data_IF_837248462091
#
_entry.id   IF_837248462091
#
_cell.length_a   1.000
_cell.length_b   1.000
_cell.length_c   1.000
_cell.angle_alpha   90.00
_cell.angle_beta   90.00
_cell.angle_gamma   90.00
#
_symmetry.space_group_name_H-M   'P 1'
#
loop_
_entity.id
_entity.type
_entity.pdbx_description
1 polymer ?
#
# COMPACT_ATOMS: atom_id res chain seq x y z
N UNK A 1 -26.00 26.31 7.04
CA UNK A 1 -26.62 24.88 8.00
C UNK A 1 -26.24 24.00 6.69
N UNK A 2 -25.45 22.92 6.50
CA UNK A 2 -24.66 22.25 5.58
C UNK A 2 -24.88 20.58 6.09
N UNK A 3 -26.02 20.56 5.99
CA UNK A 3 -25.95 18.64 6.63
C UNK A 3 -25.85 18.43 5.23
N UNK A 4 -24.83 17.54 4.74
CA UNK A 4 -24.32 16.37 3.62
C UNK A 4 -24.75 15.07 3.95
N UNK A 5 -26.06 14.65 3.02
CA UNK A 5 -26.40 13.09 3.14
C UNK A 5 -25.95 12.33 2.04
N UNK A 6 -25.65 11.20 1.50
CA UNK A 6 -25.64 10.05 0.91
C UNK A 6 -26.14 8.95 0.99
N UNK A 7 -26.98 8.42 0.33
CA UNK A 7 -27.77 6.94 0.71
C UNK A 7 -26.99 6.23 -0.60
N UNK A 8 -26.69 4.77 0.17
CA UNK A 8 -26.27 3.76 -1.03
C UNK A 8 -26.60 2.56 -0.59
N UNK A 9 -27.15 1.55 -1.35
CA UNK A 9 -27.27 -0.03 -1.28
C UNK A 9 -26.38 -0.59 -2.43
N UNK A 10 -26.25 -1.71 -1.57
CA UNK A 10 -25.60 -2.85 -2.45
C UNK A 10 -26.23 -4.24 -2.76
N UNK A 11 -25.95 -4.81 -4.05
CA UNK A 11 -26.45 -6.31 -4.12
C UNK A 11 -25.15 -7.09 -4.55
N UNK A 12 -25.08 -8.52 -4.10
CA UNK A 12 -23.98 -9.10 -4.58
C UNK A 12 -24.37 -10.66 -5.23
N UNK A 13 -23.50 -10.93 -5.85
CA UNK A 13 -23.42 -12.33 -6.25
C UNK A 13 -22.04 -13.03 -6.54
N UNK A 14 -21.92 -14.51 -5.82
CA UNK A 14 -20.70 -14.75 -6.30
C UNK A 14 -20.60 -16.39 -6.11
N UNK A 15 -20.04 -17.03 -6.61
CA UNK A 15 -19.86 -18.70 -6.76
C UNK A 15 -18.76 -18.86 -7.38
N UNK A 16 -18.67 -20.41 -7.11
CA UNK A 16 -17.17 -21.28 -6.97
C UNK A 16 -17.56 -22.52 -7.94
N UNK A 17 -16.95 -21.86 -9.23
CA UNK A 17 -17.56 -23.15 -9.93
C UNK A 17 -16.42 -24.75 -10.36
N UNK A 18 -16.05 -25.39 -9.50
CA UNK A 18 -15.46 -26.94 -10.21
C UNK A 18 -15.40 -27.11 -11.47
N UNK A 19 -14.53 -26.74 -12.37
CA UNK A 19 -14.98 -27.19 -13.59
C UNK A 19 -14.44 -28.50 -14.00
N UNK A 20 -13.09 -28.77 -13.64
CA UNK A 20 -12.70 -30.07 -13.09
C UNK A 20 -12.00 -30.28 -11.52
N UNK A 21 -11.74 -31.47 -11.01
CA UNK A 21 -11.96 -31.78 -9.62
C UNK A 21 -10.20 -30.99 -9.20
N UNK A 22 -9.52 -30.61 -9.87
CA UNK A 22 -8.18 -29.59 -9.37
C UNK A 22 -8.53 -27.89 -10.44
N UNK A 23 -9.49 -27.65 -10.68
CA UNK A 23 -9.41 -26.28 -11.10
C UNK A 23 -10.75 -24.86 -10.83
N UNK A 24 -10.36 -24.63 -10.08
CA UNK A 24 -12.18 -24.35 -9.58
C UNK A 24 -11.71 -22.61 -9.98
N UNK A 25 -12.90 -22.05 -10.70
CA UNK A 25 -13.09 -21.25 -11.58
C UNK A 25 -14.20 -20.72 -10.53
N UNK A 26 -13.86 -18.86 -10.00
CA UNK A 26 -14.67 -17.98 -9.14
C UNK A 26 -14.82 -16.67 -10.08
N UNK A 27 -16.59 -16.84 -9.91
CA UNK A 27 -17.07 -15.74 -10.68
C UNK A 27 -17.56 -14.67 -9.59
N UNK A 28 -17.79 -13.61 -9.49
CA UNK A 28 -18.29 -12.45 -8.67
C UNK A 28 -19.26 -11.11 -9.33
N UNK A 29 -20.13 -10.68 -8.96
CA UNK A 29 -20.82 -8.98 -9.64
C UNK A 29 -20.97 -8.79 -8.10
N UNK A 30 -20.90 -7.34 -7.96
CA UNK A 30 -21.32 -6.73 -7.31
C UNK A 30 -22.42 -4.97 -8.01
N UNK A 31 -23.36 -4.99 -7.29
CA UNK A 31 -23.88 -3.95 -8.00
C UNK A 31 -24.38 -2.73 -6.85
N UNK A 32 -23.67 -2.17 -6.95
CA UNK A 32 -23.90 -0.40 -6.08
C UNK A 32 -24.56 0.21 -6.61
N UNK A 33 -25.22 0.97 -5.58
CA UNK A 33 -26.22 2.32 -6.16
C UNK A 33 -26.18 2.94 -4.99
N UNK A 34 -25.59 4.31 -5.67
CA UNK A 34 -25.45 5.81 -4.65
C UNK A 34 -26.06 6.38 -5.50
N UNK A 35 -26.17 7.21 -4.08
CA UNK A 35 -27.82 8.62 -4.77
C UNK A 35 -27.25 9.31 -5.40
N UNK A 36 -25.96 10.00 -5.53
CA UNK A 36 -25.07 10.74 -6.48
C UNK A 36 -24.46 10.39 -7.77
N UNK A 37 -23.75 9.14 -7.74
CA UNK A 37 -23.03 8.63 -8.70
C UNK A 37 -23.84 7.26 -9.25
N UNK A 38 -25.25 7.11 -8.91
CA UNK A 38 -25.95 5.99 -9.71
C UNK A 38 -25.70 4.83 -9.11
N UNK A 39 -25.99 3.77 -10.91
CA UNK A 39 -24.97 2.26 -10.90
C UNK A 39 -23.82 2.11 -11.30
N UNK A 40 -23.19 1.19 -10.63
CA UNK A 40 -21.72 0.69 -10.96
C UNK A 40 -22.01 -0.83 -10.45
N UNK A 41 -21.62 -1.43 -11.17
CA UNK A 41 -21.07 -3.20 -11.18
C UNK A 41 -19.83 -3.50 -11.27
N UNK A 42 -19.49 -4.03 -10.20
CA UNK A 42 -18.07 -4.51 -10.03
C UNK A 42 -17.55 -5.69 -10.43
N UNK A 43 -17.57 -6.29 -11.68
CA UNK A 43 -16.89 -7.83 -11.97
C UNK A 43 -15.75 -8.00 -11.01
N UNK A 44 -15.76 -9.56 -11.13
CA UNK A 44 -14.51 -10.38 -10.51
C UNK A 44 -14.74 -11.59 -11.56
N UNK A 45 -13.70 -12.63 -12.03
CA UNK A 45 -13.25 -13.81 -12.82
C UNK A 45 -11.89 -13.75 -12.32
N UNK A 46 -11.81 -15.36 -11.26
CA UNK A 46 -10.64 -15.74 -10.74
C UNK A 46 -10.53 -17.23 -10.61
N UNK A 47 -9.43 -17.86 -11.24
CA UNK A 47 -9.07 -19.18 -11.04
C UNK A 47 -7.95 -19.58 -10.45
N UNK A 48 -8.13 -20.91 -10.05
CA UNK A 48 -7.33 -21.81 -9.04
C UNK A 48 -7.46 -22.97 -9.91
N UNK A 49 -6.00 -23.10 -10.12
CA UNK A 49 -5.43 -24.63 -10.75
C UNK A 49 -4.59 -25.37 -9.85
N UNK A 50 -4.75 -26.54 -9.39
CA UNK A 50 -4.03 -26.82 -8.75
C UNK A 50 -3.07 -28.27 -9.80
N UNK A 51 -2.15 -28.13 -10.22
CA UNK A 51 -1.64 -28.60 -11.18
C UNK A 51 -1.32 -30.04 -11.05
N UNK A 52 -0.66 -30.66 -9.89
CA UNK A 52 -0.37 -31.23 -9.21
C UNK A 52 -0.14 -31.25 -7.59
N UNK A 53 0.67 -31.87 -6.83
CA UNK A 53 0.94 -32.27 -5.44
C UNK A 53 1.81 -30.97 -5.29
N UNK A 54 2.68 -30.29 -5.93
CA UNK A 54 3.76 -29.29 -5.78
C UNK A 54 3.40 -27.90 -6.41
N UNK A 55 2.53 -28.07 -7.19
CA UNK A 55 2.56 -27.04 -8.54
C UNK A 55 1.38 -26.29 -7.93
N UNK A 56 0.41 -25.43 -8.28
CA UNK A 56 -0.57 -24.48 -8.28
C UNK A 56 -0.39 -23.05 -9.35
N UNK A 57 -1.66 -23.13 -10.21
CA UNK A 57 -1.47 -21.71 -10.78
C UNK A 57 -2.61 -20.84 -10.49
N UNK A 58 -2.96 -19.68 -10.02
CA UNK A 58 -3.59 -18.68 -9.80
C UNK A 58 -4.13 -17.62 -10.49
N UNK A 59 -5.25 -16.70 -10.95
CA UNK A 59 -5.32 -15.34 -11.35
C UNK A 59 -6.60 -14.95 -11.85
N UNK A 60 -6.46 -14.00 -11.98
CA UNK A 60 -8.04 -13.28 -12.24
C UNK A 60 -7.78 -11.55 -12.83
N UNK A 61 -9.06 -11.46 -12.82
CA UNK A 61 -9.59 -10.22 -13.64
C UNK A 61 -10.43 -9.63 -12.36
N UNK A 62 -10.34 -8.24 -11.94
CA UNK A 62 -11.25 -7.77 -10.85
C UNK A 62 -11.72 -6.97 -11.39
N UNK A 63 -12.50 -5.91 -11.38
CA UNK A 63 -12.80 -4.69 -10.83
C UNK A 63 -12.92 -4.05 -9.68
N UNK A 64 -12.35 -2.92 -9.72
CA UNK A 64 -12.70 -1.75 -8.34
C UNK A 64 -13.10 -0.70 -8.63
N UNK A 65 -13.87 -0.26 -7.30
CA UNK A 65 -14.83 1.00 -7.52
C UNK A 65 -14.63 1.55 -6.23
N UNK A 66 -14.60 3.09 -6.12
CA UNK A 66 -14.22 4.00 -5.06
C UNK A 66 -14.77 5.27 -5.29
N UNK A 67 -16.03 5.09 -4.57
CA UNK A 67 -16.88 6.66 -4.42
C UNK A 67 -16.04 7.82 -3.62
N UNK A 68 -15.91 9.29 -4.33
CA UNK A 68 -15.12 10.19 -3.48
C UNK A 68 -15.95 10.11 -1.90
N UNK A 69 -15.39 10.62 -1.57
CA UNK A 69 -15.61 11.06 -0.23
C UNK A 69 -16.75 12.63 0.17
N UNK A 70 -17.67 12.21 0.91
CA UNK A 70 -18.25 13.93 1.38
C UNK A 70 -18.05 14.70 1.30
N UNK A 71 -16.43 14.92 1.72
CA UNK A 71 -15.58 15.94 1.89
C UNK A 71 -14.91 16.57 0.39
N UNK A 72 -14.53 15.42 -0.55
CA UNK A 72 -14.39 15.37 -1.64
C UNK A 72 -14.80 16.03 -2.67
N UNK A 73 -16.26 15.09 -2.79
CA UNK A 73 -17.67 16.00 -3.11
C UNK A 73 -18.49 16.75 -2.95
N UNK A 74 -17.86 17.88 -2.23
CA UNK A 74 -18.53 19.17 -1.78
C UNK A 74 -17.85 20.57 -2.16
N UNK A 75 -18.61 21.06 -3.06
CA UNK A 75 -17.79 22.49 -3.44
C UNK A 75 -17.68 23.32 -2.21
N UNK A 76 -18.54 23.32 -1.28
CA UNK A 76 -18.69 24.26 0.11
C UNK A 76 -18.26 23.36 1.14
N UNK A 77 -17.37 22.64 0.90
CA UNK A 77 -16.92 22.11 2.15
C UNK A 77 -14.93 22.36 2.02
N UNK A 78 -14.72 23.22 3.14
CA UNK A 78 -13.27 23.77 2.95
C UNK A 78 -12.10 23.41 4.14
N UNK A 79 -11.11 22.88 3.55
CA UNK A 79 -10.15 22.65 5.02
C UNK A 79 -9.32 23.39 5.04
N UNK A 80 -8.94 23.96 6.04
CA UNK A 80 -7.63 25.07 5.88
C UNK A 80 -6.72 24.36 7.51
N UNK A 81 -5.58 23.97 6.89
CA UNK A 81 -4.18 23.07 6.68
C UNK A 81 -3.10 24.56 6.79
N UNK A 82 -1.95 23.62 7.76
CA UNK A 82 -0.98 24.97 7.78
C UNK A 82 -0.67 25.48 8.90
N UNK A 83 0.06 26.40 9.04
CA UNK A 83 0.04 27.27 10.50
C UNK A 83 -0.27 28.61 9.80
N UNK A 84 -0.22 29.67 11.09
CA UNK A 84 0.03 30.98 11.20
C UNK A 84 0.89 31.31 10.74
N UNK A 85 1.00 33.11 9.92
CA UNK A 85 0.10 33.48 9.32
C UNK A 85 -0.42 32.61 7.84
N UNK A 86 -0.14 31.47 7.25
CA UNK A 86 -0.27 31.31 6.02
C UNK A 86 -1.04 29.60 6.06
N UNK A 87 -2.04 29.47 5.91
CA UNK A 87 -2.58 28.73 5.30
C UNK A 87 -2.91 28.32 4.40
N UNK A 88 -3.04 27.13 4.22
CA UNK A 88 -3.58 26.03 2.80
C UNK A 88 -4.39 25.98 2.75
N UNK A 89 -5.57 26.07 1.67
CA UNK A 89 -6.86 25.65 1.51
C UNK A 89 -7.27 24.62 0.78
N UNK A 90 -7.59 23.59 0.99
CA UNK A 90 -8.35 22.32 -0.01
C UNK A 90 -9.94 22.64 0.12
N UNK A 91 -10.40 22.43 -0.71
CA UNK A 91 -11.38 22.54 -1.29
C UNK A 91 -11.90 21.48 -1.95
N UNK A 92 -13.76 21.25 -1.89
CA UNK A 92 -14.17 19.70 -2.18
C UNK A 92 -14.75 20.42 -4.31
N UNK A 93 -15.10 19.52 -4.44
CA UNK A 93 -15.18 19.84 -5.66
C UNK A 93 -16.54 18.59 -6.30
N UNK A 94 -17.78 19.44 -6.54
CA UNK A 94 -18.86 18.28 -6.96
C UNK A 94 -18.70 17.57 -7.98
N UNK A 95 -18.19 17.87 -9.37
CA UNK A 95 -17.98 17.06 -10.36
C UNK A 95 -17.18 15.78 -10.43
N UNK A 96 -16.83 15.58 -9.22
CA UNK A 96 -15.94 14.40 -9.28
C UNK A 96 -16.51 13.31 -9.84
N UNK A 97 -16.03 12.27 -10.10
CA UNK A 97 -16.20 10.71 -10.93
C UNK A 97 -15.63 9.79 -9.73
N UNK A 98 -16.62 8.83 -9.37
CA UNK A 98 -15.66 7.58 -8.56
C UNK A 98 -14.36 7.57 -9.57
N UNK A 99 -13.23 6.44 -8.40
CA UNK A 99 -12.62 5.87 -8.98
C UNK A 99 -13.13 4.62 -9.13
N UNK A 100 -12.38 4.18 -10.44
CA UNK A 100 -12.13 2.36 -10.97
C UNK A 100 -10.99 1.96 -10.95
N UNK A 101 -11.18 0.61 -11.29
CA UNK A 101 -9.87 -0.13 -11.55
C UNK A 101 -9.79 -0.95 -12.37
N UNK A 102 -9.36 -1.60 -12.57
CA UNK A 102 -8.73 -3.39 -13.46
C UNK A 102 -7.73 -3.72 -13.00
N UNK A 103 -7.93 -4.86 -12.00
CA UNK A 103 -6.72 -5.57 -11.87
C UNK A 103 -6.84 -6.66 -12.18
N UNK A 104 -5.51 -6.99 -12.50
CA UNK A 104 -5.02 -8.44 -13.57
C UNK A 104 -4.02 -8.95 -12.63
N UNK A 105 -3.91 -10.28 -12.02
CA UNK A 105 -3.08 -11.00 -11.25
C UNK A 105 -2.74 -12.78 -11.96
N UNK A 106 -1.60 -12.99 -12.25
CA UNK A 106 -1.41 -14.17 -12.63
C UNK A 106 -0.14 -14.49 -11.70
N UNK A 107 -0.17 -15.88 -10.57
CA UNK A 107 0.48 -16.17 -9.66
C UNK A 107 0.72 -17.67 -9.94
N UNK A 108 2.13 -18.47 -10.02
CA UNK A 108 2.20 -19.16 -9.61
C UNK A 108 3.21 -19.83 -8.31
N UNK A 109 2.13 -20.58 -7.76
CA UNK A 109 3.06 -21.36 -6.41
C UNK A 109 3.54 -22.49 -6.76
N UNK A 110 5.18 -23.15 -6.00
CA UNK A 110 5.67 -24.18 -5.68
C UNK A 110 5.79 -24.60 -4.14
N UNK A 111 5.80 -25.76 -4.12
CA UNK A 111 5.68 -26.42 -2.94
C UNK A 111 6.41 -27.54 -2.79
N UNK A 112 7.50 -28.33 -2.11
CA UNK A 112 8.24 -29.67 -1.85
C UNK A 112 9.05 -29.76 -0.94
N UNK A 113 8.55 -30.57 0.18
CA UNK A 113 9.53 -30.63 1.15
C UNK A 113 9.38 -29.72 2.12
N UNK A 114 10.58 -29.35 2.26
CA UNK A 114 10.64 -27.85 3.09
C UNK A 114 10.60 -26.62 2.69
N UNK A 115 10.70 -26.58 1.18
CA UNK A 115 10.69 -25.38 0.66
C UNK A 115 9.16 -24.82 -0.04
N UNK A 116 8.70 -23.53 0.04
CA UNK A 116 7.50 -23.17 -0.58
C UNK A 116 8.09 -21.86 -1.51
N UNK A 117 7.66 -21.56 -2.45
CA UNK A 117 8.09 -20.46 -3.42
C UNK A 117 6.57 -19.92 -4.03
N UNK A 118 7.14 -18.53 -4.29
CA UNK A 118 5.38 -18.29 -4.74
C UNK A 118 6.05 -16.83 -6.11
N UNK A 119 5.37 -17.01 -7.39
CA UNK A 119 6.06 -15.79 -7.84
C UNK A 119 4.56 -15.05 -8.45
N UNK A 120 3.98 -13.83 -8.37
CA UNK A 120 3.11 -12.98 -8.87
C UNK A 120 3.30 -11.99 -9.52
N UNK A 121 2.99 -12.27 -11.18
CA UNK A 121 2.32 -10.31 -11.67
C UNK A 121 1.24 -9.79 -11.58
N UNK A 122 1.64 -8.91 -11.29
CA UNK A 122 0.07 -7.83 -11.13
C UNK A 122 0.39 -6.63 -12.16
N UNK A 123 -1.03 -5.99 -12.38
CA UNK A 123 -1.01 -4.93 -13.59
C UNK A 123 -2.89 -4.06 -12.96
N UNK A 124 -2.59 -3.13 -12.76
CA UNK A 124 -3.78 -2.42 -12.10
C UNK A 124 -4.13 -1.15 -12.96
N UNK A 125 -4.92 -0.62 -13.39
CA UNK A 125 -5.65 0.14 -14.86
C UNK A 125 -6.01 1.10 -13.74
N UNK A 126 -5.98 2.16 -13.28
CA UNK A 126 -6.87 3.48 -12.35
C UNK A 126 -7.47 3.92 -13.26
N UNK A 127 -8.91 4.03 -13.57
CA UNK A 127 -9.68 5.27 -14.39
C UNK A 127 -10.02 6.49 -13.49
N UNK A 128 -10.08 7.52 -13.58
CA UNK A 128 -10.34 8.76 -13.20
C UNK A 128 -9.78 9.23 -11.44
N UNK A 129 -8.96 8.43 -11.51
CA UNK A 129 -8.22 8.82 -9.91
C UNK A 129 -8.34 10.04 -9.29
N UNK A 130 -9.05 10.04 -8.53
CA UNK A 130 -8.82 11.16 -7.64
C UNK A 130 -7.61 11.61 -6.54
N UNK A 131 -7.42 13.07 -7.10
CA UNK A 131 -5.66 13.48 -6.12
C UNK A 131 -6.31 15.44 -5.86
N UNK A 132 -5.22 15.95 -5.09
CA UNK A 132 -5.23 17.34 -5.61
C UNK A 132 -5.06 18.07 -6.88
N UNK A 133 -5.37 19.19 -6.65
CA UNK A 133 -4.42 19.61 -7.85
C UNK A 133 -4.73 21.64 -7.72
N UNK A 134 -3.61 22.20 -7.31
CA UNK A 134 -3.56 23.76 -7.04
C UNK A 134 -3.71 24.61 -7.76
N UNK A 135 -5.07 25.20 -7.62
CA UNK A 135 -5.66 26.04 -8.93
C UNK A 135 -5.52 27.29 -8.42
N UNK A 136 -4.77 27.77 -7.24
CA UNK A 136 -4.00 29.02 -7.19
C UNK A 136 -3.01 28.54 -6.07
N UNK A 137 -1.56 29.61 -6.20
CA UNK A 137 -0.19 29.84 -5.19
C UNK A 137 0.08 31.04 -5.42
N UNK A 138 0.09 31.35 -3.85
CA UNK A 138 0.22 32.93 -3.53
C UNK A 138 1.95 33.57 -4.20
N UNK A 139 2.04 34.61 -4.70
CA UNK A 139 3.48 35.68 -4.84
C UNK A 139 3.54 36.62 -3.45
N UNK A 140 4.82 36.96 -4.08
CA UNK A 140 4.68 38.33 -3.56
C UNK A 140 3.94 39.41 -3.34
N UNK A 141 3.49 38.92 -4.53
CA UNK A 141 2.28 40.90 -4.59
C UNK A 141 0.59 39.93 -4.69
N UNK A 142 0.43 38.53 -4.97
CA UNK A 142 -0.86 38.02 -5.14
C UNK A 142 -1.09 37.14 -4.01
N UNK A 143 -1.77 37.23 -2.97
CA UNK A 143 -2.35 36.18 -1.91
C UNK A 143 -3.79 35.38 -2.80
N UNK A 144 -3.29 33.70 -2.38
CA UNK A 144 -4.74 33.13 -2.62
C UNK A 144 -5.94 33.78 -1.72
N UNK A 145 -6.88 34.21 -2.66
CA UNK A 145 -8.28 34.56 -1.59
C UNK A 145 -9.39 33.34 -2.05
N UNK A 146 -10.16 32.99 -0.83
CA UNK A 146 -10.88 31.97 -0.88
C UNK A 146 -12.09 31.78 0.30
N UNK A 147 -12.89 32.59 -0.30
CA UNK A 147 -14.15 32.91 0.91
C UNK A 147 -13.95 33.36 2.15
N UNK A 148 -13.13 34.85 1.56
CA UNK A 148 -12.95 35.80 2.57
C UNK A 148 -11.84 35.52 3.45
N UNK A 149 -10.69 34.33 3.24
CA UNK A 149 -9.49 33.79 4.27
C UNK A 149 -8.21 34.38 2.76
N UNK A 150 -6.93 34.78 3.41
CA UNK A 150 -6.53 34.64 2.14
C UNK A 150 -5.36 33.17 2.91
N UNK A 151 -4.60 32.99 1.53
CA UNK A 151 -3.88 31.40 1.67
C UNK A 151 -2.75 31.22 0.50
N UNK A 152 -1.80 30.85 1.36
CA UNK A 152 -0.62 30.52 0.18
C UNK A 152 -0.64 29.76 -0.96
N UNK A 153 -1.76 29.00 -0.82
CA UNK A 153 -2.40 27.95 -1.61
C UNK A 153 -3.66 27.46 -1.45
N UNK A 154 -4.75 27.30 -2.71
CA UNK A 154 -5.57 26.58 -2.76
C UNK A 154 -5.89 25.21 -3.89
N UNK A 155 -6.19 24.41 -3.28
CA UNK A 155 -6.15 22.88 -3.72
C UNK A 155 -7.52 22.33 -4.38
N UNK A 156 -7.68 21.83 -5.25
CA UNK A 156 -9.07 21.45 -5.24
C UNK A 156 -9.06 19.73 -5.50
N UNK A 157 -9.83 18.93 -5.28
CA UNK A 157 -10.01 17.47 -5.65
C UNK A 157 -10.21 17.52 -6.85
N UNK A 158 -9.82 16.61 -7.60
CA UNK A 158 -9.90 16.57 -9.31
C UNK A 158 -9.45 15.07 -9.66
N UNK A 159 -10.12 14.73 -10.56
CA UNK A 159 -9.68 12.92 -11.31
C UNK A 159 -8.67 13.80 -12.46
N UNK A 160 -7.83 13.91 -11.64
CA UNK A 160 -6.16 13.77 -11.81
C UNK A 160 -5.99 12.89 -13.15
N UNK A 161 -6.83 11.89 -13.32
CA UNK A 161 -6.86 10.77 -14.41
C UNK A 161 -6.53 9.49 -14.33
N UNK A 162 -6.35 8.73 -15.46
CA UNK A 162 -5.84 7.38 -15.90
C UNK A 162 -4.69 7.06 -15.13
N UNK A 163 -4.15 6.25 -14.52
CA UNK A 163 -3.16 5.58 -13.99
C UNK A 163 -2.50 4.29 -13.89
N UNK A 164 -1.25 3.57 -14.21
CA UNK A 164 -0.86 2.28 -14.02
C UNK A 164 -0.26 1.65 -13.06
N UNK A 165 -0.06 0.81 -12.76
CA UNK A 165 0.72 -0.02 -11.80
C UNK A 165 0.74 -1.53 -11.81
N UNK A 166 2.22 -1.84 -11.88
CA UNK A 166 2.70 -3.09 -12.47
C UNK A 166 3.64 -3.66 -11.57
N UNK A 167 4.10 -5.28 -11.83
CA UNK A 167 5.05 -5.37 -10.95
C UNK A 167 5.09 -6.83 -10.79
N UNK A 168 5.97 -7.50 -9.94
CA UNK A 168 6.51 -8.76 -9.69
C UNK A 168 6.19 -8.74 -8.24
N UNK A 169 5.67 -9.97 -7.26
CA UNK A 169 6.13 -10.41 -6.35
C UNK A 169 6.60 -11.72 -6.44
N UNK A 170 7.58 -11.75 -5.27
CA UNK A 170 8.48 -13.09 -5.15
C UNK A 170 8.28 -13.41 -3.54
N UNK A 171 8.37 -14.80 -3.11
CA UNK A 171 8.08 -14.89 -2.16
C UNK A 171 8.88 -16.49 -1.68
N UNK A 172 9.47 -16.51 -0.78
CA UNK A 172 9.95 -17.88 -0.23
C UNK A 172 10.21 -18.31 1.11
N UNK A 173 9.62 -19.34 1.36
CA UNK A 173 9.58 -19.97 2.59
C UNK A 173 10.20 -21.55 2.76
N UNK A 174 11.55 -21.39 3.34
CA UNK A 174 12.23 -22.02 3.77
C UNK A 174 12.83 -22.80 5.28
N UNK A 175 12.74 -24.14 5.96
CA UNK A 175 12.73 -24.75 6.75
C UNK A 175 14.25 -25.56 5.93
N UNK A 176 15.20 -24.66 6.19
CA UNK A 176 16.53 -24.70 5.59
C UNK A 176 16.66 -26.37 6.50
N UNK A 177 16.70 -26.08 7.54
CA UNK A 177 17.33 -27.76 8.81
C UNK A 177 15.81 -28.08 9.76
N UNK A 178 16.01 -29.02 10.36
CA UNK A 178 14.77 -29.37 12.27
C UNK A 178 14.68 -27.83 12.39
N UNK A 179 16.33 -26.87 12.67
CA UNK A 179 16.41 -25.85 13.87
C UNK A 179 16.39 -24.84 12.93
N UNK A 180 16.58 -24.31 12.06
CA UNK A 180 16.87 -23.10 11.21
C UNK A 180 15.80 -22.76 9.96
N UNK A 181 14.92 -22.03 10.15
CA UNK A 181 13.62 -21.28 8.74
C UNK A 181 14.14 -19.96 8.34
N UNK A 182 14.14 -20.54 6.97
CA UNK A 182 14.71 -18.54 6.22
C UNK A 182 13.03 -18.43 5.53
N UNK A 183 13.07 -17.25 5.63
CA UNK A 183 12.10 -16.84 4.30
C UNK A 183 12.48 -15.11 3.29
N UNK A 184 12.45 -15.06 2.59
CA UNK A 184 12.60 -13.79 1.58
C UNK A 184 11.29 -13.80 1.27
N UNK A 185 11.06 -12.61 0.45
CA UNK A 185 10.15 -11.82 -0.49
C UNK A 185 10.56 -10.21 -1.00
N UNK A 186 10.21 -10.27 -1.93
CA UNK A 186 10.66 -9.40 -3.19
C UNK A 186 9.32 -8.98 -3.93
N UNK A 187 9.58 -7.67 -3.88
CA UNK A 187 8.80 -7.11 -4.41
C UNK A 187 8.92 -5.50 -5.35
N UNK A 188 8.96 -5.75 -7.00
CA UNK A 188 8.70 -4.63 -7.23
C UNK A 188 7.61 -4.25 -8.22
N UNK A 189 7.49 -3.11 -7.76
CA UNK A 189 6.65 -1.83 -8.23
C UNK A 189 6.64 -1.00 -9.49
N UNK A 190 6.24 -0.83 -10.43
CA UNK A 190 6.38 0.88 -11.12
C UNK A 190 4.93 0.91 -11.13
N UNK A 191 5.01 2.10 -10.82
CA UNK A 191 3.56 3.09 -11.03
C UNK A 191 3.76 4.56 -11.68
N UNK A 192 2.71 4.57 -13.27
CA UNK A 192 2.79 6.02 -13.46
C UNK A 192 1.40 6.30 -13.66
N UNK A 193 1.39 7.98 -13.26
CA UNK A 193 0.12 9.04 -13.86
C UNK A 193 0.14 8.89 -15.33
N UNK A 194 -1.03 8.38 -16.32
CA UNK A 194 -1.07 8.37 -17.88
C UNK A 194 -1.84 9.62 -17.92
N UNK A 195 -2.38 10.62 -17.21
CA UNK A 195 -2.71 12.05 -17.55
C UNK A 195 -2.92 12.48 -16.44
N UNK A 196 -3.15 14.42 -16.59
CA UNK A 196 -2.98 15.02 -15.60
C UNK A 196 -1.96 16.03 -15.36
N UNK A 197 -1.75 16.73 -14.46
CA UNK A 197 0.07 17.63 -14.30
C UNK A 197 0.85 17.18 -14.29
N UNK A 198 1.08 15.67 -13.43
CA UNK A 198 1.63 14.74 -13.10
C UNK A 198 1.99 13.60 -13.86
N UNK A 199 1.45 13.76 -15.07
CA UNK A 199 1.65 12.54 -16.00
C UNK A 199 3.46 12.11 -16.47
N UNK A 200 3.80 10.85 -16.78
CA UNK A 200 4.93 10.71 -16.47
C UNK A 200 5.44 10.24 -15.48
N UNK A 201 5.09 10.51 -14.35
CA UNK A 201 5.62 10.65 -12.92
C UNK A 201 4.63 9.90 -12.57
N UNK A 202 5.32 8.97 -11.31
CA UNK A 202 5.01 7.98 -10.29
C UNK A 202 3.60 8.26 -9.39
N UNK A 203 2.43 7.09 -9.11
CA UNK A 203 1.44 7.58 -8.48
C UNK A 203 1.71 7.91 -7.06
N UNK A 204 3.00 7.20 -6.57
CA UNK A 204 3.49 6.67 -5.08
C UNK A 204 4.84 7.21 -4.71
N UNK A 205 5.39 8.10 -3.62
CA UNK A 205 6.98 8.20 -3.93
C UNK A 205 7.19 6.37 -2.46
N UNK A 206 6.41 5.80 -2.67
CA UNK A 206 6.68 4.25 -2.27
C UNK A 206 7.86 3.20 -2.90
N UNK A 207 9.54 2.99 -2.71
CA UNK A 207 10.17 2.38 -3.29
C UNK A 207 9.60 1.38 -4.02
N UNK A 208 10.09 1.39 -5.28
CA UNK A 208 10.14 0.68 -6.08
C UNK A 208 10.47 -0.58 -5.88
N UNK A 209 11.42 -1.12 -5.39
CA UNK A 209 12.19 -2.07 -4.69
C UNK A 209 12.30 -2.45 -3.80
N UNK A 210 11.34 -3.49 -3.00
CA UNK A 210 11.64 -3.89 -1.63
C UNK A 210 11.85 -5.64 -1.81
N UNK A 211 13.13 -5.50 -0.45
CA UNK A 211 13.27 -6.67 -0.47
C UNK A 211 13.80 -7.09 0.91
N UNK A 212 13.30 -7.96 1.80
CA UNK A 212 13.08 -9.00 3.01
C UNK A 212 13.13 -9.97 3.37
N UNK A 213 14.08 -10.17 4.21
CA UNK A 213 14.96 -11.76 4.42
C UNK A 213 14.85 -11.62 5.83
N UNK A 214 14.57 -13.33 6.62
CA UNK A 214 14.49 -13.25 7.70
C UNK A 214 15.18 -14.73 7.88
N UNK A 215 15.94 -14.55 9.09
CA UNK A 215 16.59 -16.04 9.73
C UNK A 215 15.82 -16.21 10.88
N UNK A 216 15.18 -17.38 11.49
CA UNK A 216 14.92 -17.94 12.50
C UNK A 216 15.75 -19.13 13.21
N UNK A 217 16.46 -19.06 14.14
CA UNK A 217 17.27 -20.46 14.27
C UNK A 217 16.72 -20.50 15.50
N UNK A 218 16.29 -21.85 16.24
CA UNK A 218 15.59 -22.45 17.53
C UNK A 218 16.66 -23.54 17.94
N UNK A 219 17.52 -23.44 18.64
CA UNK A 219 18.59 -24.17 19.47
C UNK A 219 18.32 -24.97 19.96
N UNK A 220 18.72 -26.08 20.74
CA UNK A 220 18.16 -27.26 21.72
C UNK A 220 18.39 -26.52 22.79
N UNK A 221 18.69 -25.31 23.31
CA UNK A 221 18.96 -25.11 24.57
C UNK A 221 17.13 -23.70 25.00
N UNK A 222 16.19 -24.18 24.27
CA UNK A 222 14.76 -23.40 24.78
C UNK A 222 15.08 -21.81 24.13
N UNK A 223 16.48 -21.44 23.66
CA UNK A 223 16.42 -20.35 23.08
C UNK A 223 16.35 -19.98 21.39
N UNK A 224 15.54 -19.26 21.09
CA UNK A 224 15.34 -18.60 19.65
C UNK A 224 16.29 -16.85 19.41
N UNK A 225 17.24 -17.78 18.21
CA UNK A 225 17.75 -16.31 17.29
C UNK A 225 16.97 -15.56 16.35
N UNK A 226 16.91 -14.95 16.07
CA UNK A 226 16.04 -13.94 14.98
C UNK A 226 17.05 -13.09 14.47
N UNK A 227 17.06 -12.75 12.71
CA UNK A 227 17.50 -11.77 12.35
C UNK A 227 16.61 -11.13 11.07
N UNK A 228 16.36 -10.02 10.81
CA UNK A 228 15.66 -9.90 9.99
C UNK A 228 16.32 -8.31 8.86
N UNK A 229 16.65 -8.63 7.99
CA UNK A 229 17.27 -7.80 6.27
C UNK A 229 15.94 -7.20 5.69
N UNK A 230 15.87 -5.77 6.22
CA UNK A 230 15.24 -5.01 5.27
C UNK A 230 15.79 -4.17 4.33
N UNK A 231 15.46 -4.41 3.01
CA UNK A 231 16.17 -3.21 2.14
C UNK A 231 14.81 -2.37 1.21
N UNK A 232 14.96 -1.36 0.52
CA UNK A 232 14.43 -0.18 0.25
C UNK A 232 15.06 0.85 -1.01
N UNK A 233 14.74 0.25 -2.33
CA UNK A 233 14.93 1.45 -3.45
C UNK A 233 14.91 2.33 -3.02
N UNK A 234 15.38 3.35 -3.30
CA UNK A 234 15.02 4.91 -3.73
C UNK A 234 13.52 4.90 -3.90
N UNK A 235 12.76 6.38 -4.03
CA UNK A 235 11.72 6.43 -3.59
C UNK A 235 11.93 6.89 -5.50
N UNK A 236 10.72 6.60 -6.24
CA UNK A 236 10.32 7.34 -7.72
C UNK A 236 10.37 8.74 -7.22
N UNK A 237 10.55 9.53 -8.50
CA UNK A 237 9.88 10.91 -8.86
C UNK A 237 8.51 11.15 -8.96
N UNK A 238 7.77 11.38 -8.02
CA UNK A 238 6.40 11.95 -7.98
C UNK A 238 5.92 13.05 -8.87
N UNK A 239 6.25 14.02 -9.23
CA UNK A 239 6.68 15.35 -9.86
C UNK A 239 6.53 16.44 -8.50
N UNK A 240 6.60 15.92 -7.56
CA UNK A 240 7.14 16.75 -6.32
C UNK A 240 8.54 16.62 -5.74
N UNK A 241 9.07 18.06 -5.16
CA UNK A 241 10.18 17.68 -4.99
C UNK A 241 10.87 16.39 -3.45
N UNK A 242 10.18 15.32 -3.53
CA UNK A 242 10.19 14.99 -2.22
C UNK A 242 11.23 13.45 -2.31
N UNK A 243 12.14 12.93 -1.91
CA UNK A 243 12.86 11.77 -1.99
C UNK A 243 13.03 11.15 -0.45
N UNK A 244 13.18 9.79 -0.66
CA UNK A 244 14.26 9.15 0.37
C UNK A 244 15.45 8.22 -0.64
N UNK A 245 16.56 8.07 -0.25
CA UNK A 245 17.76 7.45 -0.63
C UNK A 245 17.09 6.27 -0.89
N UNK A 246 18.06 4.94 -1.32
CA UNK A 246 18.45 3.66 -0.78
C UNK A 246 18.60 3.48 0.43
N UNK A 247 18.52 2.65 1.38
CA UNK A 247 18.68 1.95 2.18
C UNK A 247 18.27 0.84 2.74
N UNK A 248 19.26 0.08 3.86
CA UNK A 248 18.96 -1.11 4.39
C UNK A 248 18.97 -0.91 5.97
N UNK A 249 17.94 -1.80 6.24
CA UNK A 249 18.11 -2.10 7.73
C UNK A 249 18.24 -3.36 8.36
N UNK A 250 19.11 -3.73 9.34
CA UNK A 250 19.27 -4.68 9.65
C UNK A 250 18.67 -5.15 11.78
N UNK A 251 17.71 -5.83 11.55
CA UNK A 251 17.59 -6.38 12.98
C UNK A 251 17.71 -7.37 13.54
N UNK A 252 18.12 -7.91 15.04
CA UNK A 252 18.53 -8.74 15.27
C UNK A 252 17.64 -8.93 17.17
N UNK A 253 17.35 -10.52 17.07
CA UNK A 253 16.60 -10.63 18.26
C UNK A 253 16.74 -11.84 19.01
N UNK A 254 16.54 -11.92 20.42
CA UNK A 254 16.44 -13.21 20.64
C UNK A 254 15.06 -13.50 22.05
N UNK A 255 15.00 -14.74 21.38
CA UNK A 255 13.83 -15.20 22.35
C UNK A 255 14.34 -16.28 22.93
N UNK A 256 14.58 -16.41 24.46
CA UNK A 256 14.51 -17.33 25.61
C UNK A 256 13.49 -18.07 26.81
N UNK A 257 13.19 -19.26 26.55
CA UNK A 257 12.19 -19.97 27.47
C UNK A 257 12.62 -20.03 28.46
N UNK A 258 12.74 -18.98 29.76
CA UNK A 258 13.55 -19.41 30.96
C UNK A 258 12.23 -20.48 31.39
N UNK A 259 11.11 -20.74 31.30
CA UNK A 259 10.60 -21.88 32.03
C UNK A 259 9.33 -21.90 31.00
N UNK A 260 8.38 -22.98 31.45
CA UNK A 260 7.09 -23.38 31.01
C UNK A 260 6.18 -22.30 31.02
N UNK A 261 6.50 -21.22 31.83
CA UNK A 261 5.49 -19.64 31.95
C UNK A 261 6.37 -18.50 31.82
N UNK A 262 7.40 -18.52 31.33
CA UNK A 262 8.03 -17.59 31.39
C UNK A 262 9.24 -17.44 30.27
N UNK A 263 8.68 -16.46 28.89
CA UNK A 263 9.78 -15.98 27.96
C UNK A 263 10.25 -14.72 28.16
N UNK A 264 11.42 -14.45 27.91
CA UNK A 264 12.34 -13.20 28.16
C UNK A 264 12.99 -12.97 26.08
N UNK A 265 12.69 -12.05 26.17
CA UNK A 265 12.60 -11.27 24.67
C UNK A 265 13.30 -10.33 24.36
N UNK A 266 14.79 -10.01 24.32
CA UNK A 266 15.54 -8.77 24.01
C UNK A 266 15.62 -8.27 22.17
N UNK A 267 15.36 -7.53 21.29
CA UNK A 267 16.02 -6.99 19.96
C UNK A 267 16.59 -5.86 20.35
N UNK A 268 17.26 -5.55 18.98
CA UNK A 268 18.24 -4.49 18.57
C UNK A 268 17.33 -4.33 16.92
N UNK A 269 16.78 -3.44 17.26
CA UNK A 269 16.23 -2.57 15.94
C UNK A 269 17.15 -1.35 15.14
N UNK A 270 17.20 -1.23 13.67
CA UNK A 270 18.21 -1.09 13.23
C UNK A 270 19.64 -0.79 13.96
N UNK A 271 20.03 -1.98 13.80
CA UNK A 271 21.85 -2.78 14.54
C UNK A 271 22.82 -1.63 13.76
N UNK A 272 22.79 -0.94 12.75
CA UNK A 272 23.92 -0.56 12.23
C UNK A 272 23.58 1.40 12.26
N UNK A 273 22.20 1.83 12.76
CA UNK A 273 22.28 3.24 13.18
C UNK A 273 21.81 3.64 12.02
N UNK A 274 21.46 3.32 10.86
CA UNK A 274 21.29 3.72 9.34
C UNK A 274 20.02 4.89 9.35
N UNK A 275 19.91 6.15 8.77
CA UNK A 275 19.24 6.99 9.52
C UNK A 275 18.70 7.73 7.79
N UNK A 276 17.88 6.73 7.14
CA UNK A 276 17.35 7.51 5.96
C UNK A 276 16.20 8.67 6.07
N UNK A 277 16.74 9.75 5.18
CA UNK A 277 16.60 10.92 5.56
C UNK A 277 15.22 11.02 4.11
N UNK A 278 13.62 11.12 4.87
CA UNK A 278 12.99 12.05 4.03
C UNK A 278 12.59 13.06 3.78
N UNK A 279 13.06 13.66 2.50
CA UNK A 279 13.07 15.17 1.80
C UNK A 279 11.46 14.86 1.68
N UNK A 280 10.38 16.51 2.16
CA UNK A 280 9.04 16.81 1.81
C UNK A 280 9.32 17.87 0.38
N UNK A 281 7.95 17.52 -0.42
CA UNK A 281 8.37 18.98 -1.20
C UNK A 281 8.54 20.50 -0.77
N UNK A 282 8.02 20.78 0.72
CA UNK A 282 8.70 21.62 1.26
C UNK A 282 10.70 21.80 1.91
N UNK A 283 11.16 20.68 1.02
CA UNK A 283 12.37 20.60 1.65
C UNK A 283 12.55 20.81 3.01
N UNK A 284 11.72 19.91 4.00
CA UNK A 284 12.10 19.61 5.46
C UNK A 284 12.31 18.03 5.30
N UNK A 285 12.90 18.03 6.02
CA UNK A 285 13.97 16.59 6.17
C UNK A 285 13.16 15.65 7.75
N UNK A 286 12.13 14.85 7.53
CA UNK A 286 12.47 13.45 8.18
C UNK A 286 13.21 12.51 8.91
N UNK A 287 12.83 11.85 9.61
CA UNK A 287 14.02 11.17 10.12
C UNK A 287 13.53 10.32 10.40
N UNK A 288 13.32 8.97 9.83
CA UNK A 288 12.82 7.43 10.23
C UNK A 288 13.79 7.19 11.74
N UNK A 289 13.12 6.63 12.67
CA UNK A 289 13.64 6.44 13.74
C UNK A 289 15.41 5.25 13.82
N UNK A 290 16.02 6.15 15.12
CA UNK A 290 17.77 5.45 14.35
C UNK A 290 17.78 3.94 15.44
N UNK A 291 18.61 3.80 15.78
CA UNK A 291 18.61 2.36 16.57
C UNK A 291 17.68 2.59 17.86
N UNK A 292 17.00 1.35 18.18
CA UNK A 292 16.33 1.25 19.27
C UNK A 292 16.34 -0.29 19.56
N UNK A 293 16.60 -0.57 20.92
CA UNK A 293 16.45 -1.65 21.80
C UNK A 293 15.42 -1.83 22.50
N UNK A 294 14.98 -3.09 22.98
CA UNK A 294 13.78 -3.79 23.01
C UNK A 294 14.20 -5.04 24.06
N UNK A 295 13.53 -5.03 24.88
CA UNK A 295 13.22 -6.00 26.31
C UNK A 295 11.65 -6.21 26.27
N UNK A 296 11.22 -7.35 26.89
CA UNK A 296 9.99 -7.57 27.19
C UNK A 296 9.70 -9.32 27.94
N UNK A 297 8.91 -9.25 28.20
CA UNK A 297 8.92 -10.69 28.94
C UNK A 297 7.06 -11.20 29.01
N UNK A 298 7.48 -12.22 28.58
CA UNK A 298 5.79 -12.74 28.65
C UNK A 298 5.34 -14.35 29.44
N UNK A 299 4.68 -13.75 30.32
CA UNK A 299 4.03 -14.60 31.82
C UNK A 299 2.42 -14.92 31.17
N UNK A 300 1.95 -16.39 31.44
CA UNK A 300 1.71 -17.32 31.01
C UNK A 300 1.25 -18.28 32.53
N UNK A 301 0.00 -18.36 32.68
CA UNK A 301 -0.56 -19.10 33.83
C UNK A 301 -1.69 -19.75 33.07
#
# INVERSE_FOLDING_TARGET
MSKITRHGWAVFAEDAWMIVPDFTLTTSARLDHDSYFGYHVTPKLYGNWTIDESWALKGGVSAGYKKPDLRQNNAGFTSVYGAYPYSEIGIGNDDLKPEQSINTELGVYWQQDALALDATLFHTKFKDKISDHTICTATATRQCQYNGYTADSVSQYINVGDAEIYGLELNGDWQVTAALKANANYTYTHSEQKSGEYKGYALSDFPSSMANVSLTWNTASDLELWTKASWRSRSPDIGKSSSTDAYALVDLGVRYRLSKHVTLMSGIYNLFDVNPVYTTAYRQKAMLEGRRYNFGGRVEF
#
